data_IF_476747917819
#
_entry.id   IF_476747917819
#
_cell.length_a   1.000
_cell.length_b   1.000
_cell.length_c   1.000
_cell.angle_alpha   90.00
_cell.angle_beta   90.00
_cell.angle_gamma   90.00
#
_symmetry.space_group_name_H-M   'P 1'
#
loop_
_entity.id
_entity.type
_entity.pdbx_description
1 polymer ?
#
# COMPACT_ATOMS: atom_id res chain seq x y z
N UNK A 1 1.51 -31.83 -5.62
CA UNK A 1 2.06 -30.96 -5.84
C UNK A 1 1.84 -29.73 -4.85
N UNK A 2 2.04 -29.23 -3.57
CA UNK A 2 2.21 -28.66 -2.73
C UNK A 2 2.31 -26.92 -3.08
N UNK A 3 1.73 -25.99 -4.10
CA UNK A 3 2.44 -25.26 -3.46
C UNK A 3 2.54 -24.56 -2.71
N UNK A 4 3.96 -23.34 -2.36
CA UNK A 4 4.09 -23.72 -1.23
C UNK A 4 3.09 -22.03 -1.55
N UNK A 5 2.07 -22.03 -0.76
CA UNK A 5 1.27 -20.48 -0.82
C UNK A 5 2.47 -19.54 -0.38
N UNK A 6 2.95 -18.73 -0.56
CA UNK A 6 3.92 -17.59 -0.19
C UNK A 6 2.88 -16.22 -0.14
N UNK A 7 2.03 -16.10 0.71
CA UNK A 7 1.04 -14.93 0.93
C UNK A 7 1.73 -13.81 1.01
N UNK A 8 1.60 -13.21 -0.05
CA UNK A 8 2.12 -11.12 -0.46
C UNK A 8 1.77 -10.30 0.24
N UNK A 9 2.48 -9.71 1.21
CA UNK A 9 1.48 -8.77 1.96
C UNK A 9 1.51 -7.30 1.25
N UNK A 10 0.12 -7.28 1.03
CA UNK A 10 0.12 -5.49 0.41
C UNK A 10 -0.46 -4.55 1.55
N UNK A 11 -0.09 -3.66 1.87
CA UNK A 11 -0.40 -2.05 2.40
C UNK A 11 -0.73 -1.46 1.67
N UNK A 12 -2.16 -0.68 1.70
CA UNK A 12 -2.21 0.57 1.17
C UNK A 12 -2.21 1.69 2.15
N UNK A 13 -1.98 2.61 2.45
CA UNK A 13 -1.35 3.71 3.18
C UNK A 13 -2.53 4.96 2.74
N UNK A 14 -3.35 5.23 3.34
CA UNK A 14 -4.29 6.45 2.97
C UNK A 14 -4.61 7.38 4.26
N UNK A 15 -4.81 8.71 3.72
CA UNK A 15 -5.49 9.82 4.33
C UNK A 15 -7.25 9.60 4.15
N UNK A 16 -8.32 10.54 4.95
CA UNK A 16 -9.42 10.48 4.65
C UNK A 16 -9.65 11.46 3.22
N UNK A 17 -10.71 10.65 2.97
CA UNK A 17 -11.40 11.65 1.53
C UNK A 17 -10.18 11.67 0.44
N UNK A 18 -9.52 10.53 0.26
CA UNK A 18 -9.17 10.14 -0.57
C UNK A 18 -9.85 9.61 -1.35
N UNK A 19 -10.26 10.20 -3.15
CA UNK A 19 -11.19 8.92 -3.82
C UNK A 19 -10.38 8.03 -4.78
N UNK A 20 -9.21 8.14 -4.58
CA UNK A 20 -8.16 7.01 -5.56
C UNK A 20 -7.92 5.78 -4.63
N UNK A 21 -8.23 5.94 -3.73
CA UNK A 21 -8.47 4.84 -2.65
C UNK A 21 -9.07 3.69 -2.70
N UNK A 22 -10.55 3.54 -2.80
CA UNK A 22 -11.37 2.67 -3.18
C UNK A 22 -10.53 1.86 -4.64
N UNK A 23 -10.39 3.05 -6.09
CA UNK A 23 -10.05 2.14 -7.30
C UNK A 23 -8.74 1.41 -7.18
N UNK A 24 -7.83 2.11 -6.66
CA UNK A 24 -6.88 1.07 -6.20
C UNK A 24 -6.92 -0.45 -5.40
N UNK A 25 -7.44 -0.27 -4.15
CA UNK A 25 -8.01 -1.58 -3.94
C UNK A 25 -8.22 -2.45 -4.57
N UNK A 26 -9.54 -2.16 -5.30
CA UNK A 26 -10.35 -2.87 -6.77
C UNK A 26 -8.72 -3.65 -7.77
N UNK A 27 -7.73 -3.03 -7.84
CA UNK A 27 -6.81 -3.23 -8.77
C UNK A 27 -6.15 -4.56 -8.14
N UNK A 28 -5.52 -3.64 -7.38
CA UNK A 28 -4.75 -4.85 -6.12
C UNK A 28 -5.06 -6.55 -6.03
N UNK A 29 -6.96 -6.04 -6.26
CA UNK A 29 -7.24 -7.24 -5.76
C UNK A 29 -7.95 -8.07 -7.45
N UNK A 30 -8.27 -6.94 -8.65
CA UNK A 30 -8.11 -7.69 -9.81
C UNK A 30 -6.72 -8.25 -10.31
N UNK A 31 -5.44 -7.30 -10.27
CA UNK A 31 -4.23 -8.43 -10.53
C UNK A 31 -3.91 -9.12 -9.70
N UNK A 32 -4.66 -9.55 -8.07
CA UNK A 32 -4.25 -10.63 -7.41
C UNK A 32 -4.50 -11.75 -8.18
N UNK A 33 -6.16 -11.72 -8.73
CA UNK A 33 -7.00 -12.64 -8.63
C UNK A 33 -6.02 -13.27 -10.42
N UNK A 34 -5.70 -12.35 -11.33
CA UNK A 34 -5.31 -12.27 -12.78
C UNK A 34 -4.06 -13.80 -12.25
N UNK A 35 -3.12 -13.29 -11.49
CA UNK A 35 -1.86 -13.82 -11.31
C UNK A 35 -1.86 -14.71 -10.33
N UNK A 36 -2.79 -15.32 -9.83
CA UNK A 36 -3.83 -16.63 -9.26
C UNK A 36 -2.77 -16.07 -7.98
N UNK A 37 -2.43 -15.22 -7.62
CA UNK A 37 -1.32 -14.88 -6.14
C UNK A 37 -2.19 -14.75 -4.92
N UNK A 38 -1.97 -15.13 -3.60
CA UNK A 38 -2.55 -15.11 -2.50
C UNK A 38 -2.13 -13.61 -1.50
N UNK A 39 -3.33 -12.68 -1.68
CA UNK A 39 -2.77 -10.97 -1.27
C UNK A 39 -3.29 -10.91 0.19
N UNK A 40 -2.40 -10.84 1.46
CA UNK A 40 -2.76 -10.08 2.64
C UNK A 40 -2.96 -8.79 2.34
N UNK A 41 -3.93 -8.02 2.25
CA UNK A 41 -4.43 -6.68 2.10
C UNK A 41 -4.28 -6.30 2.95
N UNK A 42 -3.92 -5.11 3.83
CA UNK A 42 -4.08 -4.41 5.11
C UNK A 42 -4.57 -2.97 4.17
N UNK A 43 -5.30 -2.22 5.17
CA UNK A 43 -5.69 -0.63 4.51
C UNK A 43 -5.02 0.15 5.54
N UNK A 44 -4.42 0.77 5.84
CA UNK A 44 -3.59 1.74 7.19
C UNK A 44 -4.30 3.45 6.92
N UNK A 45 -5.00 3.46 7.63
CA UNK A 45 -5.07 5.18 7.55
C UNK A 45 -3.90 6.27 8.42
N UNK A 46 -3.86 6.94 7.75
CA UNK A 46 -2.70 7.72 8.47
C UNK A 46 -3.26 9.07 8.64
N UNK A 47 -3.71 9.11 10.40
CA UNK A 47 -4.37 10.32 10.81
C UNK A 47 -3.45 11.38 11.70
N UNK A 48 -2.00 11.18 11.49
CA UNK A 48 -1.20 12.53 11.84
C UNK A 48 0.07 12.32 11.28
N UNK A 49 1.01 13.40 11.37
CA UNK A 49 2.21 13.64 10.85
C UNK A 49 3.56 12.76 11.14
N UNK A 50 2.96 12.61 12.60
CA UNK A 50 3.80 11.46 13.08
C UNK A 50 3.75 10.24 13.04
N UNK A 51 2.38 9.25 12.08
CA UNK A 51 2.40 8.79 11.16
C UNK A 51 2.83 8.17 10.26
N UNK A 52 2.51 9.49 9.51
CA UNK A 52 3.14 9.93 8.32
C UNK A 52 4.73 9.76 7.97
N UNK A 53 5.36 10.19 9.08
CA UNK A 53 6.98 10.10 9.25
C UNK A 53 6.73 8.54 9.66
N UNK A 54 6.51 7.81 10.01
CA UNK A 54 6.90 6.49 10.51
C UNK A 54 6.50 5.62 9.63
N UNK A 55 5.73 6.22 9.01
CA UNK A 55 5.10 5.06 7.59
C UNK A 55 6.12 5.31 6.35
N UNK A 56 6.75 6.59 6.43
CA UNK A 56 7.38 7.16 5.44
C UNK A 56 6.32 7.40 4.15
N UNK A 57 4.90 7.81 4.56
CA UNK A 57 3.91 8.13 3.64
C UNK A 57 4.12 9.48 3.06
N UNK A 58 4.14 9.72 1.63
CA UNK A 58 4.14 9.93 0.68
C UNK A 58 3.15 11.10 0.24
N UNK A 59 2.23 10.50 0.23
CA UNK A 59 0.67 11.02 -0.09
C UNK A 59 -0.10 9.62 -0.17
N UNK A 60 -1.65 9.95 -0.12
CA UNK A 60 -2.77 9.15 -0.86
C UNK A 60 -2.80 8.87 -1.91
N UNK A 61 -3.06 7.54 -2.34
CA UNK A 61 -2.93 6.04 -1.56
C UNK A 61 -1.06 6.22 -2.04
N UNK A 62 -0.55 5.24 -1.00
CA UNK A 62 0.69 4.75 -0.81
C UNK A 62 0.56 3.06 -1.04
N UNK A 63 1.02 2.24 -1.88
CA UNK A 63 1.06 0.88 -2.06
C UNK A 63 2.06 0.62 -1.33
N UNK A 64 2.72 -0.45 -0.50
CA UNK A 64 3.36 -1.38 -0.07
C UNK A 64 3.27 -2.66 -0.41
N UNK A 65 4.41 -3.13 -1.16
CA UNK A 65 4.69 -4.84 -1.91
C UNK A 65 5.65 -5.58 -0.84
N UNK A 66 4.95 -6.26 0.48
CA UNK A 66 6.06 -6.80 1.53
C UNK A 66 6.81 -5.54 2.62
N UNK A 67 6.41 -4.62 2.50
CA UNK A 67 7.45 -3.46 2.90
C UNK A 67 8.10 -2.39 1.95
N UNK A 68 7.75 -2.33 0.83
CA UNK A 68 8.42 -1.53 -0.10
C UNK A 68 7.40 -0.77 -1.25
N UNK A 69 7.86 0.33 -1.17
CA UNK A 69 6.81 1.05 -2.17
C UNK A 69 6.68 0.53 -3.34
N UNK A 70 5.95 0.71 -4.25
CA UNK A 70 5.89 0.23 -5.44
C UNK A 70 6.52 1.22 -6.41
N UNK A 71 6.33 2.46 -5.82
CA UNK A 71 7.17 3.81 -6.20
C UNK A 71 8.59 3.81 -6.58
N UNK A 72 9.48 3.47 -7.03
CA UNK A 72 10.83 3.52 -6.40
C UNK A 72 11.41 4.85 -5.88
N UNK A 73 10.54 5.79 -6.46
CA UNK A 73 11.22 7.07 -6.33
C UNK A 73 10.55 7.31 -4.94
N UNK A 74 10.05 6.80 -4.35
CA UNK A 74 9.15 7.37 -2.95
C UNK A 74 10.16 6.61 -2.00
N UNK A 75 11.02 5.47 -2.12
CA UNK A 75 11.88 5.04 -1.02
C UNK A 75 12.64 5.43 -0.89
N UNK A 76 13.10 6.74 -1.52
CA UNK A 76 14.20 7.57 -0.95
C UNK A 76 14.02 9.02 -0.58
N UNK A 77 12.50 9.14 -0.34
CA UNK A 77 11.83 10.27 0.15
C UNK A 77 12.03 10.75 1.12
N UNK A 78 12.60 11.92 1.94
CA UNK A 78 12.91 12.51 2.78
C UNK A 78 11.71 13.45 3.38
N UNK A 79 10.55 13.48 2.68
CA UNK A 79 9.77 14.31 2.90
C UNK A 79 8.56 13.77 3.07
N UNK A 80 7.71 13.73 4.05
CA UNK A 80 6.39 12.65 4.41
C UNK A 80 5.53 13.65 4.18
N UNK A 81 4.42 13.71 4.00
CA UNK A 81 3.03 14.78 3.73
C UNK A 81 1.53 14.21 4.42
N UNK A 82 1.73 15.27 5.61
CA UNK A 82 0.08 14.69 5.76
C UNK A 82 -0.69 15.74 6.19
N UNK A 83 -2.04 16.30 5.11
CA UNK A 83 -2.79 17.59 5.01
C UNK A 83 -4.53 16.68 5.16
#
# INVERSE_FOLDING_TARGET
MKRNNMTITVKVLFSEGCDNTPPTIDLIKQISSELGIEVDLKLIRIESQDQASQWKFVGSPTVLVNGLDIEPSARSAAAFGFR
#
